data_IF_014607817608
#
_entry.id   IF_014607817608
#
_cell.length_a   1.000
_cell.length_b   1.000
_cell.length_c   1.000
_cell.angle_alpha   90.00
_cell.angle_beta   90.00
_cell.angle_gamma   90.00
#
_symmetry.space_group_name_H-M   'P 1'
#
loop_
_entity.id
_entity.type
_entity.pdbx_description
1 polymer ?
#
# COMPACT_ATOMS: atom_id res chain seq x y z
N UNK A 1 13.13 -9.21 6.35
CA UNK A 1 12.29 -8.22 5.43
C UNK A 1 10.70 -8.77 5.20
N UNK A 2 9.79 -8.03 4.85
CA UNK A 2 8.48 -8.29 4.81
C UNK A 2 7.97 -8.89 3.52
N UNK A 3 7.29 -9.65 3.16
CA UNK A 3 7.12 -10.68 2.05
C UNK A 3 5.98 -10.75 1.87
N UNK A 4 5.27 -10.17 0.55
CA UNK A 4 3.32 -10.67 -0.02
C UNK A 4 3.04 -11.82 1.09
N UNK A 5 3.73 -12.95 0.88
CA UNK A 5 3.09 -14.31 1.49
C UNK A 5 3.05 -13.52 2.94
N UNK A 6 3.53 -12.88 3.89
CA UNK A 6 3.41 -12.80 5.33
C UNK A 6 1.75 -12.41 5.11
N UNK A 7 1.25 -11.52 4.30
CA UNK A 7 -0.11 -10.88 4.21
C UNK A 7 -0.55 -11.62 3.87
N UNK A 8 -0.87 -12.72 2.93
CA UNK A 8 -1.40 -13.72 2.27
C UNK A 8 -1.95 -14.60 3.50
N UNK A 9 -0.94 -15.27 4.19
CA UNK A 9 -0.74 -15.68 5.28
C UNK A 9 -1.97 -15.25 6.38
N UNK A 10 -1.56 -13.84 6.93
CA UNK A 10 -2.63 -12.95 7.70
C UNK A 10 -3.73 -13.23 7.49
N UNK A 11 -4.12 -13.15 5.99
CA UNK A 11 -5.54 -12.96 5.42
C UNK A 11 -6.49 -14.95 5.83
N UNK A 12 -5.81 -15.58 5.59
CA UNK A 12 -6.00 -17.20 5.81
C UNK A 12 -6.20 -17.48 6.56
N UNK A 13 -5.37 -16.76 8.33
CA UNK A 13 -5.40 -16.99 9.23
C UNK A 13 -6.60 -16.55 10.21
N UNK A 14 -6.82 -14.90 9.22
CA UNK A 14 -8.05 -14.37 10.25
C UNK A 14 -9.44 -15.50 9.46
N UNK A 15 -9.15 -15.61 8.29
CA UNK A 15 -10.99 -16.60 7.47
C UNK A 15 -10.86 -17.92 8.39
N UNK A 16 -9.85 -18.39 8.33
CA UNK A 16 -9.93 -19.78 9.23
C UNK A 16 -10.33 -19.56 10.80
N UNK A 17 -9.97 -18.74 11.03
CA UNK A 17 -10.38 -18.26 13.05
C UNK A 17 -9.25 -18.44 14.12
N UNK A 18 -8.18 -18.54 13.47
CA UNK A 18 -6.50 -18.77 13.79
C UNK A 18 -6.04 -17.26 14.49
N UNK A 19 -6.53 -16.28 13.72
CA UNK A 19 -6.63 -15.27 14.76
C UNK A 19 -8.40 -14.61 14.49
N UNK A 20 -8.25 -14.07 16.08
CA UNK A 20 -9.79 -13.49 15.95
C UNK A 20 -9.80 -11.89 15.50
N UNK A 21 -10.45 -11.88 14.57
CA UNK A 21 -11.00 -10.44 14.14
C UNK A 21 -12.55 -10.16 14.10
N UNK A 22 -12.77 -8.63 14.30
CA UNK A 22 -14.25 -8.70 13.80
C UNK A 22 -14.58 -8.96 12.48
N UNK A 23 -15.76 -8.27 12.70
CA UNK A 23 -16.43 -9.02 11.25
C UNK A 23 -15.59 -8.29 9.81
N UNK A 24 -16.20 -6.71 9.71
CA UNK A 24 -15.46 -6.46 8.64
C UNK A 24 -13.88 -6.82 8.65
N UNK A 25 -12.98 -7.17 9.02
CA UNK A 25 -11.69 -7.60 8.73
C UNK A 25 -11.43 -8.91 8.07
N UNK A 26 -12.57 -10.08 8.87
CA UNK A 26 -12.89 -11.11 8.22
C UNK A 26 -13.61 -10.94 6.63
N UNK A 27 -14.30 -10.19 6.38
CA UNK A 27 -15.07 -9.77 5.24
C UNK A 27 -14.06 -8.96 4.36
N UNK A 28 -13.11 -8.15 4.88
CA UNK A 28 -11.59 -7.76 3.90
C UNK A 28 -10.70 -8.71 3.61
N UNK A 29 -10.69 -9.58 4.79
CA UNK A 29 -9.60 -10.51 4.59
C UNK A 29 -10.09 -12.07 3.30
N UNK A 30 -11.49 -11.92 3.46
CA UNK A 30 -12.31 -13.43 2.56
C UNK A 30 -12.51 -12.22 1.35
N UNK A 31 -12.71 -11.20 0.90
CA UNK A 31 -12.61 -10.59 -0.16
C UNK A 31 -10.99 -10.65 -0.76
N UNK A 32 -10.12 -10.56 -0.06
CA UNK A 32 -8.52 -10.10 -0.42
C UNK A 32 -8.27 -11.83 -1.10
N UNK A 33 -8.77 -12.71 -0.46
CA UNK A 33 -8.69 -14.47 -0.63
C UNK A 33 -9.40 -14.43 -2.20
N UNK A 34 -10.51 -14.35 -2.43
CA UNK A 34 -11.28 -14.25 -3.57
C UNK A 34 -10.99 -13.57 -4.83
N UNK A 35 -10.65 -12.08 -4.30
CA UNK A 35 -9.94 -11.56 -5.59
C UNK A 35 -8.39 -12.14 -5.83
N UNK A 36 -7.99 -12.84 -5.82
CA UNK A 36 -6.41 -13.45 -5.65
C UNK A 36 -6.99 -14.57 -6.21
N UNK A 37 -8.34 -15.26 -6.17
CA UNK A 37 -8.62 -16.62 -6.77
C UNK A 37 -9.28 -16.54 -8.30
N UNK A 38 -10.00 -15.45 -7.92
CA UNK A 38 -11.25 -15.37 -9.04
C UNK A 38 -11.31 -14.03 -9.58
N UNK A 39 -10.40 -13.07 -9.40
CA UNK A 39 -10.18 -11.67 -9.30
C UNK A 39 -10.26 -11.66 -10.72
N UNK A 40 -9.13 -12.40 -11.81
CA UNK A 40 -9.13 -12.12 -13.10
C UNK A 40 -10.40 -12.12 -14.13
N UNK A 41 -11.23 -12.97 -13.77
CA UNK A 41 -12.62 -13.22 -13.76
C UNK A 41 -13.57 -11.87 -14.27
N UNK A 42 -13.55 -10.85 -12.90
CA UNK A 42 -13.85 -9.60 -13.80
C UNK A 42 -12.47 -8.58 -13.39
N UNK A 43 -11.92 -8.58 -14.14
CA UNK A 43 -10.53 -7.89 -14.74
C UNK A 43 -9.43 -7.50 -13.64
N UNK A 44 -10.09 -8.06 -12.23
CA UNK A 44 -8.95 -7.56 -11.61
C UNK A 44 -7.42 -8.68 -10.76
N UNK A 45 -6.42 -7.81 -10.89
CA UNK A 45 -5.29 -8.83 -10.99
C UNK A 45 -4.46 -8.09 -10.08
N UNK A 46 -3.56 -9.09 -9.09
CA UNK A 46 -2.78 -9.22 -8.30
C UNK A 46 -1.23 -8.79 -8.88
N UNK A 47 -0.73 -7.83 -9.13
CA UNK A 47 1.12 -7.21 -9.00
C UNK A 47 1.82 -7.48 -7.89
N UNK A 48 2.08 -9.05 -7.62
CA UNK A 48 3.17 -9.59 -6.90
C UNK A 48 4.15 -8.41 -6.86
N UNK A 49 4.86 -8.13 -8.00
CA UNK A 49 6.24 -6.85 -7.59
C UNK A 49 5.67 -5.03 -7.02
N UNK A 50 4.63 -5.06 -7.69
CA UNK A 50 4.27 -3.74 -7.26
C UNK A 50 3.59 -3.75 -5.60
N UNK A 51 3.12 -4.98 -5.11
CA UNK A 51 2.83 -5.31 -3.70
C UNK A 51 4.19 -5.35 -3.06
N UNK A 52 5.27 -6.03 -3.57
CA UNK A 52 6.37 -6.55 -3.17
C UNK A 52 7.35 -5.17 -2.78
N UNK A 53 7.40 -4.11 -3.70
CA UNK A 53 7.86 -2.98 -4.15
C UNK A 53 7.68 -2.12 -3.01
N UNK A 54 6.29 -1.62 -2.73
CA UNK A 54 5.72 -1.02 -1.27
C UNK A 54 6.55 -1.77 0.34
N UNK A 55 6.48 -2.88 0.44
CA UNK A 55 7.20 -3.37 1.39
C UNK A 55 8.70 -3.39 1.51
N UNK A 56 9.49 -3.29 0.12
CA UNK A 56 10.48 -3.24 0.35
C UNK A 56 10.75 -1.68 0.69
N UNK A 57 9.78 -0.79 0.32
CA UNK A 57 10.17 1.03 0.91
C UNK A 57 10.39 0.99 2.35
N UNK A 58 9.75 -0.10 2.91
CA UNK A 58 9.41 -0.13 4.69
C UNK A 58 10.75 0.17 5.21
N UNK A 59 11.98 -0.41 4.35
CA UNK A 59 13.00 -0.76 4.75
C UNK A 59 13.34 0.64 4.75
N UNK A 60 13.30 1.72 4.32
CA UNK A 60 13.94 2.73 4.18
C UNK A 60 13.64 3.95 5.26
N UNK A 61 12.46 3.79 5.85
CA UNK A 61 11.41 4.07 6.82
C UNK A 61 11.70 4.28 8.53
N UNK A 62 12.76 4.89 8.78
CA UNK A 62 13.58 4.67 9.68
C UNK A 62 12.03 5.20 10.86
N UNK A 63 12.46 4.58 11.77
CA UNK A 63 11.69 4.92 13.74
C UNK A 63 11.98 6.56 14.03
N UNK A 64 10.84 7.38 13.93
CA UNK A 64 11.47 8.73 14.26
C UNK A 64 11.14 9.38 15.45
N UNK A 65 11.05 8.72 16.54
CA UNK A 65 11.15 8.96 18.04
C UNK A 65 11.54 7.59 18.62
N UNK A 66 12.01 8.09 20.11
CA UNK A 66 12.54 7.32 21.19
C UNK A 66 13.52 6.13 21.07
N UNK A 67 13.60 5.43 21.91
CA UNK A 67 15.02 4.54 21.78
C UNK A 67 15.27 3.73 20.99
N UNK A 68 14.07 3.94 19.71
CA UNK A 68 14.25 2.96 18.60
C UNK A 68 14.62 4.17 17.00
N UNK A 69 14.60 5.10 17.28
CA UNK A 69 15.77 6.02 16.63
C UNK A 69 16.35 5.79 15.40
N UNK A 70 15.97 5.72 14.25
CA UNK A 70 16.86 5.19 13.55
C UNK A 70 17.04 3.42 13.18
N UNK A 71 16.27 2.96 13.83
CA UNK A 71 15.66 1.52 13.58
C UNK A 71 15.18 1.46 12.60
N UNK A 72 14.86 0.58 11.21
CA UNK A 72 13.90 0.29 10.72
C UNK A 72 12.46 -0.18 10.97
N UNK A 73 11.89 -0.03 10.70
CA UNK A 73 10.48 0.18 10.91
C UNK A 73 10.06 -1.63 10.32
N UNK A 74 9.67 -2.32 11.53
CA UNK A 74 9.24 -3.48 11.61
C UNK A 74 7.35 -3.68 11.42
N UNK A 75 7.12 -4.23 10.10
CA UNK A 75 6.10 -4.03 9.84
C UNK A 75 5.64 -5.42 10.54
N UNK A 76 3.86 -5.18 11.14
CA UNK A 76 3.28 -6.24 11.29
C UNK A 76 2.26 -7.06 10.76
N UNK A 77 1.99 -7.96 10.55
CA UNK A 77 1.22 -8.75 9.78
C UNK A 77 0.04 -8.03 8.84
N UNK A 78 -0.87 -7.57 9.60
CA UNK A 78 -2.03 -6.50 9.41
C UNK A 78 -1.62 -4.70 8.64
N UNK A 79 -0.57 -4.79 8.95
CA UNK A 79 0.36 -3.53 8.16
C UNK A 79 0.71 -4.37 6.68
N UNK A 80 1.20 -5.33 6.61
CA UNK A 80 1.45 -6.12 4.99
C UNK A 80 -0.02 -6.56 4.40
N UNK A 81 -0.70 -6.49 5.22
CA UNK A 81 -1.93 -7.24 4.45
C UNK A 81 -3.18 -5.41 3.96
N UNK A 82 -2.59 -4.81 4.58
CA UNK A 82 -3.22 -3.54 4.22
C UNK A 82 -2.58 -3.03 2.99
N UNK A 83 -1.20 -3.10 3.32
CA UNK A 83 -0.26 -2.40 1.82
C UNK A 83 -0.90 -2.85 0.44
N UNK A 84 -0.20 -4.43 0.58
CA UNK A 84 -0.59 -5.32 -0.45
C UNK A 84 -2.06 -5.13 -0.98
N UNK A 85 -3.11 -5.10 0.07
CA UNK A 85 -4.08 -4.45 -0.85
C UNK A 85 -4.39 -3.13 -1.59
N UNK A 86 -3.65 -2.38 -1.26
CA UNK A 86 -4.06 -1.17 -1.53
C UNK A 86 -3.02 -1.00 -2.79
N UNK A 87 -1.79 -1.50 -3.06
CA UNK A 87 -0.71 -1.42 -3.35
C UNK A 87 -0.51 -2.94 -4.68
N UNK A 88 -0.90 -3.89 -4.35
CA UNK A 88 -0.87 -4.74 -4.95
C UNK A 88 -2.27 -5.23 -6.35
N UNK A 89 -3.07 -5.07 -5.84
CA UNK A 89 -4.41 -5.06 -6.57
C UNK A 89 -4.36 -3.92 -7.66
N UNK A 90 -4.35 -4.30 -8.83
CA UNK A 90 -4.50 -3.66 -10.06
C UNK A 90 -5.72 -4.06 -11.17
N UNK A 91 -6.12 -2.69 -12.11
CA UNK A 91 -7.13 -3.04 -13.09
C UNK A 91 -6.81 -2.39 -14.19
N UNK A 92 -6.94 -2.86 -15.38
CA UNK A 92 -6.89 -1.92 -16.95
C UNK A 92 -7.56 -0.91 -16.35
N UNK A 93 -6.63 0.50 -17.22
CA UNK A 93 -6.82 1.85 -17.50
C UNK A 93 -7.98 1.24 -18.55
N UNK A 94 -8.94 2.08 -18.78
CA UNK A 94 -10.36 2.14 -19.30
C UNK A 94 -10.30 3.98 -19.73
N UNK A 95 -10.28 4.15 -20.75
CA UNK A 95 -10.65 4.93 -21.70
C UNK A 95 -12.22 5.60 -21.21
N UNK A 96 -12.48 6.58 -20.36
CA UNK A 96 -14.07 6.76 -20.24
C UNK A 96 -15.10 7.42 -21.53
N UNK A 97 -14.53 7.79 -22.36
CA UNK A 97 -15.20 8.16 -23.73
C UNK A 97 -15.15 7.08 -24.77
N UNK A 98 -14.52 6.31 -24.44
CA UNK A 98 -14.11 4.80 -25.69
C UNK A 98 -14.79 3.82 -25.47
N UNK A 99 -14.16 3.49 -24.17
CA UNK A 99 -14.51 2.36 -23.23
C UNK A 99 -13.71 1.41 -24.00
N UNK A 100 -12.42 1.61 -24.67
CA UNK A 100 -11.36 1.07 -24.71
C UNK A 100 -10.17 1.31 -23.56
N UNK A 101 -9.47 -0.21 -23.62
CA UNK A 101 -8.18 -0.33 -22.45
C UNK A 101 -6.89 0.58 -23.30
N UNK A 102 -6.24 1.54 -22.02
CA UNK A 102 -5.40 1.89 -22.51
C UNK A 102 -3.85 1.32 -22.81
N UNK A 103 -3.38 1.08 -23.61
CA UNK A 103 -2.16 0.86 -24.69
C UNK A 103 -0.83 1.57 -23.98
N UNK A 104 0.07 1.21 -23.20
CA UNK A 104 1.67 1.54 -23.24
C UNK A 104 1.80 2.00 -24.43
N UNK A 105 2.60 3.56 -24.58
CA UNK A 105 3.14 4.15 -25.50
C UNK A 105 4.64 3.69 -25.57
N UNK A 106 4.82 2.63 -24.82
CA UNK A 106 6.33 2.31 -25.09
C UNK A 106 6.68 1.18 -26.21
N UNK A 107 5.33 0.85 -26.92
CA UNK A 107 5.79 -0.25 -28.33
C UNK A 107 5.61 -1.37 -27.70
N UNK A 108 5.57 -1.95 -26.72
CA UNK A 108 4.81 -3.05 -26.07
C UNK A 108 3.70 -3.63 -26.64
N UNK A 109 2.69 -3.03 -26.79
CA UNK A 109 0.89 -3.42 -26.96
C UNK A 109 0.57 -3.80 -25.40
N UNK A 110 1.57 -3.58 -24.17
CA UNK A 110 0.97 -3.73 -23.07
C UNK A 110 0.10 -2.70 -22.46
N UNK A 111 -1.24 -3.03 -21.81
CA UNK A 111 -2.30 -2.53 -21.37
C UNK A 111 -1.86 -2.03 -20.30
N UNK A 112 -2.18 -0.51 -19.71
CA UNK A 112 -1.73 0.50 -18.84
C UNK A 112 -2.78 0.00 -17.74
N UNK A 113 -2.15 -0.39 -16.58
CA UNK A 113 -2.90 -1.60 -15.06
C UNK A 113 -2.45 -0.33 -14.05
N UNK A 114 -3.54 0.79 -13.47
CA UNK A 114 -3.80 0.88 -12.59
C UNK A 114 -4.18 0.60 -10.88
N UNK A 115 -3.97 1.32 -10.55
CA UNK A 115 -4.27 0.53 -9.08
C UNK A 115 -6.16 0.69 -8.69
N UNK A 116 -6.09 -0.09 -8.24
CA UNK A 116 -7.82 -1.07 -7.87
C UNK A 116 -8.35 -0.12 -6.70
N UNK A 117 -7.81 0.17 -5.60
CA UNK A 117 -8.40 0.74 -4.65
C UNK A 117 -7.53 2.21 -4.46
N UNK A 118 -8.61 3.34 -4.51
CA UNK A 118 -8.34 4.88 -4.60
C UNK A 118 -8.92 5.22 -2.99
N UNK A 119 -9.38 4.08 -2.38
CA UNK A 119 -9.68 4.88 -0.92
C UNK A 119 -9.54 3.71 -0.05
N UNK A 120 -8.65 4.00 0.94
CA UNK A 120 -8.66 2.58 2.28
C UNK A 120 -8.97 3.44 3.43
N UNK A 121 -10.38 3.20 4.21
CA UNK A 121 -10.79 3.49 5.47
C UNK A 121 -10.01 1.97 6.42
N UNK A 122 -9.24 2.83 7.58
CA UNK A 122 -8.88 2.09 8.74
C UNK A 122 -8.61 2.62 10.05
N UNK A 123 -9.94 1.47 10.79
CA UNK A 123 -10.13 1.89 12.17
C UNK A 123 -9.22 0.94 12.55
N UNK A 124 -8.08 1.83 13.80
CA UNK A 124 -6.71 1.21 14.45
C UNK A 124 -6.75 1.89 15.77
N UNK A 125 -6.92 1.32 16.55
CA UNK A 125 -6.70 1.37 17.61
C UNK A 125 -5.28 2.40 18.18
N UNK A 126 -5.33 2.79 19.38
CA UNK A 126 -3.84 3.52 19.55
C UNK A 126 -2.97 2.88 20.54
N UNK A 127 -1.67 3.24 20.70
CA UNK A 127 -0.75 2.52 20.50
C UNK A 127 -0.36 1.47 19.87
N UNK A 128 -0.91 1.19 17.87
CA UNK A 128 -0.71 0.02 16.86
C UNK A 128 0.10 0.52 16.12
N UNK A 129 0.98 1.85 15.99
CA UNK A 129 2.14 2.33 14.65
C UNK A 129 1.03 2.87 13.59
N UNK A 130 -0.40 2.98 13.80
CA UNK A 130 -0.60 3.19 12.24
C UNK A 130 -0.79 4.57 11.92
N UNK A 131 0.22 5.86 12.38
CA UNK A 131 0.81 6.79 12.47
C UNK A 131 2.21 6.65 11.44
N UNK A 132 2.94 5.76 12.21
CA UNK A 132 4.22 5.33 11.02
C UNK A 132 3.82 4.55 9.91
N UNK A 133 3.00 3.56 9.85
CA UNK A 133 2.30 3.27 8.41
C UNK A 133 1.68 4.64 7.37
N UNK A 134 0.76 5.17 7.97
CA UNK A 134 0.20 6.61 6.87
C UNK A 134 1.85 7.36 6.58
N UNK A 135 2.66 7.74 7.70
CA UNK A 135 4.05 8.19 7.00
C UNK A 135 4.49 7.55 6.06
N UNK A 136 5.10 6.45 6.23
CA UNK A 136 5.57 5.43 4.73
C UNK A 136 4.73 5.36 3.54
N UNK A 137 3.09 5.65 4.00
CA UNK A 137 2.21 5.36 2.57
C UNK A 137 2.75 6.92 2.10
N UNK A 138 2.54 7.86 3.11
CA UNK A 138 2.94 8.94 2.44
C UNK A 138 4.15 9.38 1.57
N UNK A 139 5.29 9.19 2.19
CA UNK A 139 6.29 9.02 1.70
C UNK A 139 6.21 8.20 0.30
N UNK A 140 6.03 6.99 0.20
CA UNK A 140 6.16 6.06 -0.53
C UNK A 140 5.61 6.88 -2.01
N UNK A 141 4.48 7.65 -1.87
CA UNK A 141 3.43 8.15 -2.88
C UNK A 141 3.82 9.59 -3.33
N UNK A 142 5.06 10.19 -2.67
CA UNK A 142 5.43 11.28 -2.72
C UNK A 142 6.55 10.78 -3.91
N UNK A 143 7.31 9.99 -3.67
CA UNK A 143 8.83 9.41 -4.00
C UNK A 143 9.00 8.45 -4.72
N UNK A 144 8.10 7.42 -4.86
CA UNK A 144 8.35 5.97 -5.48
C UNK A 144 7.47 4.82 -5.70
N UNK A 145 6.48 5.92 -5.71
CA UNK A 145 5.22 5.09 -6.59
C UNK A 145 5.23 4.79 -8.21
N UNK A 146 5.87 5.81 -8.69
CA UNK A 146 6.06 5.75 -10.10
C UNK A 146 5.01 6.61 -10.65
N UNK A 147 3.71 6.87 -10.05
CA UNK A 147 2.97 7.82 -10.49
C UNK A 147 3.03 9.65 -10.68
N UNK A 148 3.00 9.63 -12.53
CA UNK A 148 3.68 10.83 -12.77
C UNK A 148 2.43 11.98 -11.99
N UNK A 149 3.56 13.09 -11.79
CA UNK A 149 2.60 14.34 -10.96
C UNK A 149 1.87 13.81 -9.81
N UNK A 150 1.99 13.18 -8.98
CA UNK A 150 1.71 12.85 -7.90
C UNK A 150 1.49 13.75 -6.88
N UNK A 151 0.41 14.37 -6.40
CA UNK A 151 0.29 15.53 -5.52
C UNK A 151 -0.11 14.53 -4.26
N UNK A 152 0.08 14.54 -2.75
CA UNK A 152 0.01 13.87 -1.23
C UNK A 152 -0.37 15.15 -0.65
N UNK A 153 -1.49 14.63 -0.49
CA UNK A 153 -1.83 15.78 0.54
C UNK A 153 -2.37 14.94 1.72
N UNK A 154 -1.25 15.39 3.22
CA UNK A 154 -1.50 14.40 4.62
C UNK A 154 -2.21 15.70 5.40
N UNK A 155 -3.33 15.60 5.71
CA UNK A 155 -4.16 16.18 6.76
C UNK A 155 -3.97 15.34 8.11
N UNK A 156 -3.32 15.86 8.69
CA UNK A 156 -3.27 15.23 10.24
C UNK A 156 -3.74 16.11 11.18
N UNK A 157 -4.49 16.28 12.23
CA UNK A 157 -4.55 16.78 13.85
C UNK A 157 -3.44 17.92 13.77
N UNK A 158 -2.26 16.83 13.57
CA UNK A 158 -1.09 18.30 14.73
C UNK A 158 -0.25 17.98 13.04
N UNK A 159 -0.11 19.73 12.72
CA UNK A 159 1.50 20.40 11.96
C UNK A 159 2.34 19.61 12.16
N UNK A 160 2.68 19.05 13.35
CA UNK A 160 4.05 17.99 13.46
C UNK A 160 4.33 16.99 12.19
N UNK A 161 3.27 16.40 12.12
CA UNK A 161 3.10 15.22 11.23
C UNK A 161 3.16 15.21 9.77
N UNK A 162 2.88 16.30 9.78
CA UNK A 162 2.68 17.05 8.41
C UNK A 162 4.27 17.37 8.05
N UNK A 163 5.10 17.92 8.95
CA UNK A 163 6.17 18.31 8.78
C UNK A 163 7.45 17.46 8.74
N UNK A 164 7.39 16.24 9.59
CA UNK A 164 8.20 15.39 9.13
C UNK A 164 7.82 14.39 7.83
N UNK A 165 7.06 14.09 7.22
CA UNK A 165 6.98 13.88 5.58
C UNK A 165 7.21 14.61 4.50
N UNK A 166 6.98 16.25 4.98
CA UNK A 166 7.68 17.13 3.76
C UNK A 166 9.57 17.46 4.14
N UNK A 167 10.07 17.03 5.64
CA UNK A 167 11.26 17.54 5.57
C UNK A 167 12.36 16.17 5.26
N UNK A 168 11.41 15.05 5.53
CA UNK A 168 12.54 13.88 4.77
C UNK A 168 12.25 13.38 3.21
N UNK A 169 11.41 14.14 2.88
CA UNK A 169 11.28 14.02 1.25
C UNK A 169 12.60 15.12 0.84
N UNK A 170 12.84 16.36 1.69
CA UNK A 170 13.50 17.40 0.80
C UNK A 170 15.02 16.76 1.36
N UNK A 171 15.01 15.69 1.88
CA UNK A 171 16.69 15.12 2.08
C UNK A 171 16.86 14.62 0.72
N UNK A 172 16.04 13.76 0.33
CA UNK A 172 16.36 13.27 -1.11
C UNK A 172 16.41 13.56 -2.37
N UNK A 173 16.02 15.22 -2.03
CA UNK A 173 16.33 15.85 -3.82
C UNK A 173 17.74 16.56 -3.38
N UNK A 174 18.66 16.18 -2.81
CA UNK A 174 20.07 16.82 -2.54
C UNK A 174 20.95 16.12 -2.86
N UNK A 175 20.44 14.91 -2.98
CA UNK A 175 21.94 13.90 -3.51
C UNK A 175 21.42 12.84 -4.64
N UNK A 176 20.78 13.19 -5.63
CA UNK A 176 20.70 12.67 -6.66
C UNK A 176 21.04 13.56 -7.83
#
# INVERSE_FOLDING_TARGET
MAKVAEGISYAQRVVSGDIIACEYVRLACQRFLNDLEHGEERGIYFSFPRAQHILNFYQFVPHVKGNLAGQTIKLMDWHIFILINIFGFVIPLVDEQTGERVIRNDGSGRVVMVRRFRTAYNEVARKNAKSTLSSGIALYMTGSDGEGGAEVYSAATTRDQARIVFEDAKKHDKEG
#
